data_IF_100189052766
#
_entry.id   IF_100189052766
#
_cell.length_a   1.000
_cell.length_b   1.000
_cell.length_c   1.000
_cell.angle_alpha   90.00
_cell.angle_beta   90.00
_cell.angle_gamma   90.00
#
_symmetry.space_group_name_H-M   'P 1'
#
loop_
_entity.id
_entity.type
_entity.pdbx_description
1 polymer ?
#
# COMPACT_ATOMS: atom_id res chain seq x y z
N UNK A 1 5.30 -18.41 -10.51
CA UNK A 1 3.24 -18.15 -11.17
C UNK A 1 3.20 -17.92 -12.84
N UNK A 2 2.59 -18.57 -13.22
CA UNK A 2 2.23 -18.02 -14.66
C UNK A 2 0.99 -17.26 -14.95
N UNK A 3 1.36 -16.37 -15.48
CA UNK A 3 0.29 -15.28 -15.77
C UNK A 3 -0.36 -16.01 -16.89
N UNK A 4 -2.05 -15.80 -16.63
CA UNK A 4 -3.32 -16.37 -16.99
C UNK A 4 -3.36 -16.09 -18.60
N UNK A 5 -2.73 -16.41 -20.09
CA UNK A 5 -3.41 -15.86 -21.36
C UNK A 5 -4.41 -16.00 -21.79
N UNK A 6 -5.32 -15.19 -22.40
CA UNK A 6 -6.54 -14.68 -23.08
C UNK A 6 -6.39 -16.18 -23.93
N UNK A 7 -7.49 -16.67 -23.68
CA UNK A 7 -7.69 -18.54 -24.80
C UNK A 7 -6.90 -19.26 -23.63
N UNK A 8 -6.56 -19.44 -22.67
CA UNK A 8 -6.75 -20.76 -21.88
C UNK A 8 -7.60 -21.15 -21.04
N UNK A 9 -8.68 -20.63 -20.92
CA UNK A 9 -9.76 -21.18 -20.51
C UNK A 9 -11.01 -21.89 -21.51
N UNK A 10 -11.14 -22.94 -21.24
CA UNK A 10 -12.31 -23.64 -21.95
C UNK A 10 -13.50 -22.88 -22.06
N UNK A 11 -13.97 -21.65 -21.62
CA UNK A 11 -15.29 -21.45 -21.75
C UNK A 11 -15.30 -20.10 -21.68
N UNK A 12 -15.69 -19.09 -22.72
CA UNK A 12 -15.87 -17.72 -22.13
C UNK A 12 -16.09 -17.15 -21.02
N UNK A 13 -17.33 -17.54 -21.03
CA UNK A 13 -17.40 -17.02 -19.42
C UNK A 13 -16.48 -17.33 -18.22
N UNK A 14 -15.67 -17.95 -18.53
CA UNK A 14 -14.93 -18.24 -17.45
C UNK A 14 -13.43 -16.60 -18.05
N UNK A 15 -13.08 -16.82 -19.25
CA UNK A 15 -12.63 -15.66 -19.46
C UNK A 15 -12.77 -14.51 -18.91
N UNK A 16 -14.14 -14.29 -20.07
CA UNK A 16 -14.71 -12.93 -18.97
C UNK A 16 -14.50 -12.60 -17.53
N UNK A 17 -14.59 -13.76 -16.79
CA UNK A 17 -14.54 -13.61 -14.86
C UNK A 17 -13.11 -13.30 -14.99
N UNK A 18 -12.00 -13.68 -15.62
CA UNK A 18 -10.85 -13.36 -15.15
C UNK A 18 -10.23 -12.02 -15.30
N UNK A 19 -10.52 -11.74 -16.70
CA UNK A 19 -10.36 -10.19 -17.32
C UNK A 19 -11.22 -9.17 -16.24
N UNK A 20 -12.48 -9.81 -15.89
CA UNK A 20 -13.02 -8.91 -14.60
C UNK A 20 -12.54 -8.77 -13.21
N UNK A 21 -12.03 -9.57 -13.04
CA UNK A 21 -11.29 -9.78 -11.87
C UNK A 21 -9.96 -8.81 -12.06
N UNK A 22 -9.19 -8.99 -13.09
CA UNK A 22 -7.82 -8.40 -13.34
C UNK A 22 -7.77 -7.11 -13.32
N UNK A 23 -9.23 -6.39 -13.76
CA UNK A 23 -9.18 -5.28 -13.88
C UNK A 23 -9.42 -4.73 -12.69
N UNK A 24 -10.45 -5.70 -11.75
CA UNK A 24 -10.54 -5.40 -10.42
C UNK A 24 -9.14 -5.18 -9.42
N UNK A 25 -8.80 -5.73 -10.28
CA UNK A 25 -7.24 -6.20 -8.89
C UNK A 25 -6.16 -5.01 -9.60
N UNK A 26 -6.22 -4.29 -10.34
CA UNK A 26 -5.20 -3.33 -11.08
C UNK A 26 -6.02 -2.29 -10.55
N UNK A 27 -7.15 -1.88 -10.93
CA UNK A 27 -7.95 -0.72 -9.84
C UNK A 27 -7.66 -0.45 -8.21
N UNK A 28 -7.71 -2.00 -7.52
CA UNK A 28 -7.47 -1.95 -5.80
C UNK A 28 -6.00 -1.60 -5.48
N UNK A 29 -5.00 -1.79 -6.68
CA UNK A 29 -3.71 -2.16 -6.45
C UNK A 29 -3.21 -0.15 -6.55
N UNK A 30 -3.59 0.46 -7.31
CA UNK A 30 -3.47 1.90 -8.09
C UNK A 30 -3.73 2.42 -6.90
N UNK A 31 -5.55 2.21 -6.01
CA UNK A 31 -6.23 3.20 -5.11
C UNK A 31 -5.06 2.72 -3.70
N UNK A 32 -4.68 1.88 -3.49
CA UNK A 32 -3.33 1.48 -2.38
C UNK A 32 -2.40 1.92 -2.62
N UNK A 33 -2.08 2.16 -3.66
CA UNK A 33 -0.56 2.66 -4.18
C UNK A 33 -0.83 4.25 -3.65
N UNK A 34 -2.06 4.96 -4.10
CA UNK A 34 -2.44 6.36 -3.70
C UNK A 34 -2.36 6.90 -2.44
N UNK A 35 -2.89 5.76 -1.82
CA UNK A 35 -3.23 6.13 -0.23
C UNK A 35 -1.90 6.02 0.49
N UNK A 36 -1.08 5.15 0.24
CA UNK A 36 0.50 4.80 0.83
C UNK A 36 1.32 5.69 0.55
N UNK A 37 0.90 6.55 -0.78
CA UNK A 37 1.47 7.54 -1.17
C UNK A 37 1.14 8.82 -0.31
N UNK A 38 0.10 9.06 -0.11
CA UNK A 38 -0.51 10.43 0.71
C UNK A 38 0.19 9.75 2.31
N UNK A 39 -0.29 8.76 2.98
CA UNK A 39 0.61 8.74 3.91
C UNK A 39 1.78 8.60 3.99
N UNK A 40 2.46 8.37 3.43
CA UNK A 40 4.09 8.84 3.19
C UNK A 40 4.30 10.34 3.08
N UNK A 41 3.29 10.93 2.08
CA UNK A 41 3.56 12.37 2.30
C UNK A 41 3.14 13.37 3.72
N UNK A 42 2.15 12.24 4.40
CA UNK A 42 1.83 13.11 5.24
C UNK A 42 2.93 12.83 6.45
N UNK A 43 3.37 11.78 6.62
CA UNK A 43 4.76 11.86 7.51
C UNK A 43 5.43 12.32 7.10
N UNK A 44 6.24 12.26 6.05
CA UNK A 44 6.98 13.18 5.86
C UNK A 44 6.89 14.51 5.73
N UNK A 45 5.72 15.32 6.14
CA UNK A 45 5.66 16.65 6.17
C UNK A 45 5.10 17.03 7.96
N UNK A 46 5.87 15.82 8.48
CA UNK A 46 5.91 15.99 10.46
C UNK A 46 7.13 15.82 10.63
N UNK A 47 7.69 14.80 9.56
CA UNK A 47 9.71 14.65 9.74
C UNK A 47 9.87 15.66 10.07
N UNK A 48 10.81 16.13 11.43
CA UNK A 48 11.62 17.69 11.24
C UNK A 48 12.92 16.66 10.88
N UNK A 49 13.44 16.98 10.10
CA UNK A 49 15.35 17.15 10.35
C UNK A 49 16.04 17.49 11.39
N UNK A 50 16.69 16.42 12.43
CA UNK A 50 16.84 16.80 13.61
C UNK A 50 18.25 16.19 13.72
N UNK A 51 19.52 17.10 13.34
CA UNK A 51 20.56 16.62 13.94
C UNK A 51 21.35 16.83 15.29
N UNK A 52 22.02 15.40 15.45
CA UNK A 52 22.14 15.31 16.91
C UNK A 52 24.22 15.60 16.92
N UNK A 53 24.81 15.89 17.88
CA UNK A 53 26.00 15.99 18.09
C UNK A 53 26.52 14.80 19.08
N UNK A 54 27.67 14.65 18.92
CA UNK A 54 28.18 13.07 20.06
C UNK A 54 28.89 13.68 21.50
N UNK A 55 28.05 12.90 22.31
CA UNK A 55 27.50 13.73 23.34
C UNK A 55 26.42 14.03 23.70
N UNK A 56 25.25 14.75 22.62
CA UNK A 56 23.93 15.08 23.45
C UNK A 56 23.15 13.75 23.89
N UNK A 57 22.64 14.05 24.89
CA UNK A 57 21.20 12.94 25.10
C UNK A 57 19.97 13.54 25.08
N UNK A 58 19.36 12.50 23.88
CA UNK A 58 18.47 12.65 23.09
C UNK A 58 17.26 11.74 24.14
N UNK A 59 15.74 12.20 24.52
CA UNK A 59 14.61 11.70 24.86
C UNK A 59 13.72 10.83 24.03
N UNK A 60 13.98 9.65 23.41
CA UNK A 60 13.04 8.90 22.43
C UNK A 60 11.71 8.55 23.34
N UNK A 61 10.28 9.14 22.91
CA UNK A 61 9.31 9.15 22.94
C UNK A 61 8.88 8.22 22.27
N UNK A 62 8.86 6.73 22.96
CA UNK A 62 7.91 5.37 22.02
C UNK A 62 6.71 6.09 21.42
N UNK A 63 6.43 6.00 20.10
CA UNK A 63 4.49 6.27 20.12
C UNK A 63 4.17 4.96 19.69
N UNK A 64 3.77 3.97 20.60
CA UNK A 64 2.86 2.92 20.79
C UNK A 64 1.33 3.00 19.78
N UNK A 65 1.89 3.07 18.26
CA UNK A 65 0.53 3.25 17.70
C UNK A 65 0.16 1.13 17.43
N UNK A 66 -1.06 1.67 17.58
CA UNK A 66 -1.57 0.06 18.00
C UNK A 66 -2.04 0.81 16.09
N UNK A 67 -1.81 -0.09 14.84
CA UNK A 67 -2.39 -0.11 13.64
C UNK A 67 -4.02 -0.20 14.39
N UNK A 68 -4.77 1.05 14.36
CA UNK A 68 -6.72 0.91 14.21
C UNK A 68 -6.78 0.78 12.72
N UNK A 69 -7.33 -0.60 12.84
CA UNK A 69 -7.93 -0.77 11.42
C UNK A 69 -9.16 -0.29 11.37
N UNK A 70 -9.10 1.35 10.70
CA UNK A 70 -10.25 1.83 10.58
C UNK A 70 -11.25 0.73 9.19
N UNK A 71 -11.49 0.36 9.12
CA UNK A 71 -12.69 -0.15 8.28
C UNK A 71 -14.47 -0.41 9.41
N UNK A 72 -14.73 1.02 8.62
CA UNK A 72 -16.53 1.56 8.52
C UNK A 72 -16.85 2.15 7.49
#
# INVERSE_FOLDING_TARGET
MRAYEPGDARLSAVEQRLLERDEFLAEIRDRLEQAQQYAKHQHDRHHREVSFAIGQWVWVQLLHRLLAFSGC
#
